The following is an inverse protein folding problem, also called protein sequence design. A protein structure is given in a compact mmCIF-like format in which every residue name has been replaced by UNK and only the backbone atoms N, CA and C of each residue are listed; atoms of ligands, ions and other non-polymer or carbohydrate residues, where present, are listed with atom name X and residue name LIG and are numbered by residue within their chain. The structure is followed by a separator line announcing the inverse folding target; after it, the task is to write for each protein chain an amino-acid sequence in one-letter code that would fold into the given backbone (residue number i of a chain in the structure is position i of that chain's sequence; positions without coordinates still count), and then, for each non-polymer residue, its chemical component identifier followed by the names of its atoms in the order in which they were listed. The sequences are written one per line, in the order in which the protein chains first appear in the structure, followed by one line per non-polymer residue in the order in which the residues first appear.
data_IF_098629580475
#
_entry.id   IF_098629580475
#
_cell.length_a   1.000
_cell.length_b   1.000
_cell.length_c   1.000
_cell.angle_alpha   90.00
_cell.angle_beta   90.00
_cell.angle_gamma   90.00
#
_symmetry.space_group_name_H-M   'P 1'
#
loop_
_entity.id
_entity.type
_entity.pdbx_description
1 polymer ?
#
# COMPACT_ATOMS: atom_id res chain seq x y z
N UNK A 1 -74.75 -38.14 -24.33
CA UNK A 1 -74.51 -36.85 -24.52
C UNK A 1 -74.16 -36.50 -23.68
N UNK A 2 -72.28 -36.42 -23.55
CA UNK A 2 -72.06 -35.17 -23.73
C UNK A 2 -71.65 -33.83 -22.92
N UNK A 3 -70.33 -33.81 -22.84
CA UNK A 3 -69.58 -32.55 -21.97
C UNK A 3 -69.37 -32.65 -20.83
N UNK A 4 -68.41 -32.33 -20.01
CA UNK A 4 -67.60 -31.17 -20.31
C UNK A 4 -66.01 -31.53 -19.67
N UNK A 5 -64.77 -31.40 -19.64
CA UNK A 5 -63.69 -31.63 -19.83
C UNK A 5 -63.30 -30.73 -18.21
N UNK A 6 -62.61 -31.55 -17.61
CA UNK A 6 -61.70 -31.63 -16.24
C UNK A 6 -60.34 -30.62 -17.24
N UNK A 7 -60.48 -29.42 -16.41
CA UNK A 7 -58.90 -28.73 -16.69
C UNK A 7 -58.60 -27.19 -15.74
N UNK A 8 -57.82 -27.17 -15.14
CA UNK A 8 -56.70 -26.52 -15.00
C UNK A 8 -56.24 -26.49 -13.28
N UNK A 9 -54.56 -27.00 -13.98
CA UNK A 9 -53.84 -27.13 -12.81
C UNK A 9 -52.82 -25.55 -12.28
N UNK A 10 -53.26 -25.18 -10.66
CA UNK A 10 -51.25 -24.06 -10.98
C UNK A 10 -51.06 -23.38 -11.99
N UNK A 11 -51.10 -21.95 -10.78
CA UNK A 11 -50.44 -20.20 -11.04
C UNK A 11 -47.97 -21.34 -10.61
N UNK A 12 -47.46 -21.01 -11.44
CA UNK A 12 -46.67 -20.50 -11.12
C UNK A 12 -45.84 -19.23 -11.04
N UNK A 13 -45.24 -19.03 -10.20
CA UNK A 13 -44.85 -17.53 -9.88
C UNK A 13 -43.37 -16.75 -10.71
N UNK A 14 -43.44 -15.84 -10.89
CA UNK A 14 -42.26 -15.42 -11.72
C UNK A 14 -40.69 -15.64 -11.33
N UNK A 15 -40.09 -16.09 -12.01
CA UNK A 15 -38.78 -16.53 -11.93
C UNK A 15 -37.96 -15.06 -12.98
N UNK A 16 -37.01 -14.68 -12.82
CA UNK A 16 -36.31 -13.74 -14.14
C UNK A 16 -35.33 -14.45 -14.56
N UNK A 17 -35.07 -14.33 -15.72
CA UNK A 17 -34.22 -15.06 -16.56
C UNK A 17 -32.72 -15.48 -16.34
N UNK A 18 -32.32 -16.05 -16.32
CA UNK A 18 -30.56 -16.28 -16.46
C UNK A 18 -29.90 -15.53 -17.34
N UNK A 19 -28.99 -14.89 -17.41
CA UNK A 19 -28.08 -13.65 -17.99
C UNK A 19 -27.02 -15.04 -19.13
N UNK A 20 -27.26 -14.73 -20.21
CA UNK A 20 -26.30 -15.91 -21.02
C UNK A 20 -24.76 -15.52 -21.13
N UNK A 21 -23.88 -16.64 -20.99
CA UNK A 21 -22.07 -16.99 -21.16
C UNK A 21 -22.02 -16.42 -22.10
N UNK A 22 -21.15 -14.98 -22.15
CA UNK A 22 -20.32 -14.03 -23.25
C UNK A 22 -18.87 -15.29 -23.35
N UNK A 23 -18.61 -15.48 -24.69
CA UNK A 23 -17.74 -16.27 -25.24
C UNK A 23 -16.27 -15.75 -24.57
N UNK A 24 -15.55 -16.57 -24.20
CA UNK A 24 -14.70 -16.66 -24.31
C UNK A 24 -13.47 -17.29 -25.16
N UNK A 25 -12.72 -16.66 -25.99
CA UNK A 25 -11.94 -16.64 -27.44
C UNK A 25 -10.56 -16.76 -26.90
N UNK A 26 -9.73 -18.26 -27.03
CA UNK A 26 -8.24 -18.56 -26.79
C UNK A 26 -7.62 -18.12 -27.73
N UNK A 27 -6.15 -17.17 -27.37
CA UNK A 27 -5.15 -16.93 -28.40
C UNK A 27 -3.68 -17.22 -27.91
N UNK A 28 -4.01 -18.86 -28.53
CA UNK A 28 -2.78 -18.81 -28.26
C UNK A 28 -1.98 -18.74 -29.49
N UNK A 29 -0.88 -17.78 -29.60
CA UNK A 29 0.41 -17.66 -30.45
C UNK A 29 1.29 -17.65 -30.13
N UNK A 30 1.92 -18.36 -30.12
CA UNK A 30 3.84 -18.92 -29.71
C UNK A 30 4.76 -17.85 -30.48
N UNK A 31 5.36 -16.93 -29.58
CA UNK A 31 6.92 -16.83 -30.29
C UNK A 31 7.69 -16.46 -29.02
N UNK A 32 8.77 -17.23 -28.74
CA UNK A 32 10.15 -17.51 -28.30
C UNK A 32 11.02 -15.94 -29.89
N UNK A 33 10.97 -14.71 -28.92
CA UNK A 33 13.41 -14.50 -29.14
C UNK A 33 13.24 -13.57 -28.22
N UNK A 34 14.40 -13.17 -27.67
CA UNK A 34 15.43 -12.02 -27.45
C UNK A 34 15.14 -10.84 -27.54
N UNK A 35 14.97 -9.78 -27.26
CA UNK A 35 16.23 -8.90 -27.53
C UNK A 35 16.11 -7.41 -26.67
N UNK A 36 17.03 -7.25 -26.07
CA UNK A 36 17.25 -5.68 -25.62
C UNK A 36 16.95 -4.93 -25.85
N UNK A 37 16.23 -3.95 -25.64
CA UNK A 37 16.40 -2.54 -25.72
C UNK A 37 15.72 -1.59 -25.17
N UNK A 38 16.46 -0.48 -24.83
CA UNK A 38 16.37 0.67 -23.83
C UNK A 38 15.50 1.43 -24.26
N UNK A 39 14.76 1.99 -23.32
CA UNK A 39 14.67 3.61 -23.34
C UNK A 39 13.41 4.52 -24.04
N UNK A 40 12.03 4.54 -23.42
CA UNK A 40 11.89 6.00 -23.81
C UNK A 40 10.75 6.51 -23.02
N UNK A 41 11.49 7.82 -22.23
CA UNK A 41 10.98 8.75 -21.86
C UNK A 41 9.67 8.96 -22.22
N UNK A 42 8.44 9.12 -21.34
CA UNK A 42 7.20 9.43 -22.05
C UNK A 42 6.59 10.42 -20.78
N UNK A 43 6.70 11.67 -21.84
CA UNK A 43 5.78 12.89 -20.46
C UNK A 43 4.51 12.11 -20.30
N UNK A 44 4.23 12.34 -18.68
CA UNK A 44 2.71 12.05 -18.00
C UNK A 44 1.95 13.60 -18.00
N UNK A 45 0.99 13.02 -19.57
CA UNK A 45 0.01 14.08 -18.89
C UNK A 45 -1.02 13.25 -19.26
N UNK A 46 -1.38 12.08 -18.61
CA UNK A 46 -2.79 11.79 -18.26
C UNK A 46 -3.56 11.47 -16.55
N UNK A 47 -4.32 12.56 -16.62
CA UNK A 47 -4.73 12.68 -15.01
C UNK A 47 -5.83 11.52 -14.74
N UNK A 48 -5.99 9.93 -14.27
CA UNK A 48 -6.50 9.49 -13.70
C UNK A 48 -7.13 9.62 -12.43
N UNK A 49 -8.28 10.59 -12.22
CA UNK A 49 -8.49 11.24 -10.95
C UNK A 49 -9.28 10.27 -9.98
N UNK A 50 -8.24 9.28 -8.77
CA UNK A 50 -8.41 8.37 -8.46
C UNK A 50 -9.49 9.17 -7.53
N UNK A 51 -10.48 8.43 -6.99
CA UNK A 51 -11.38 9.06 -6.08
C UNK A 51 -10.82 8.49 -4.33
N UNK A 52 -9.80 9.63 -3.96
CA UNK A 52 -8.75 9.90 -2.88
C UNK A 52 -9.15 10.30 -2.36
N UNK A 53 -10.23 9.53 -0.97
CA UNK A 53 -10.81 10.15 0.02
C UNK A 53 -9.85 10.79 1.16
N UNK A 54 -8.80 10.83 0.85
CA UNK A 54 -7.64 11.20 1.96
C UNK A 54 -7.04 12.77 1.22
N UNK A 55 -7.79 13.15 0.11
CA UNK A 55 -7.14 14.25 -0.18
C UNK A 55 -7.87 15.69 0.31
N UNK A 56 -7.69 15.88 1.85
CA UNK A 56 -7.69 17.23 1.94
C UNK A 56 -7.37 17.42 3.74
N UNK A 57 -6.47 18.48 3.63
CA UNK A 57 -5.77 18.82 4.96
C UNK A 57 -5.92 20.40 5.34
N UNK A 58 -7.28 20.97 5.30
CA UNK A 58 -7.11 22.10 6.33
C UNK A 58 -8.73 21.89 6.60
N UNK A 59 -9.12 22.02 7.67
CA UNK A 59 -9.78 22.24 8.74
C UNK A 59 -10.27 21.06 10.00
N UNK A 60 -9.63 22.02 11.58
CA UNK A 60 -9.83 21.26 12.80
C UNK A 60 -11.74 21.30 12.69
N UNK A 61 -12.09 20.12 12.98
CA UNK A 61 -13.32 19.76 14.30
C UNK A 61 -14.27 19.86 13.86
N UNK A 62 -15.39 18.84 13.67
CA UNK A 62 -16.10 18.14 14.87
C UNK A 62 -15.35 16.73 15.15
N UNK A 63 -14.85 16.22 16.36
CA UNK A 63 -14.80 14.84 16.96
C UNK A 63 -16.15 14.57 17.17
N UNK A 64 -17.01 13.67 16.61
CA UNK A 64 -18.07 12.71 16.65
C UNK A 64 -17.59 11.82 17.70
N UNK A 65 -18.50 11.42 18.55
CA UNK A 65 -18.01 10.63 19.82
C UNK A 65 -17.51 9.27 18.94
N UNK A 66 -15.96 8.68 19.35
CA UNK A 66 -15.40 7.27 19.18
C UNK A 66 -16.56 6.39 19.59
N UNK A 67 -17.76 6.61 20.68
CA UNK A 67 -18.73 5.82 20.84
C UNK A 67 -19.49 5.06 19.64
N UNK A 68 -19.68 5.85 18.52
CA UNK A 68 -20.11 4.97 17.20
C UNK A 68 -19.34 4.20 16.29
N UNK A 69 -17.86 3.87 16.52
CA UNK A 69 -17.61 2.85 15.82
C UNK A 69 -18.16 1.84 16.28
N UNK A 70 -18.16 1.06 14.88
CA UNK A 70 -18.04 -0.67 14.91
C UNK A 70 -17.24 -1.41 15.38
N UNK A 71 -16.99 -1.69 16.30
CA UNK A 71 -16.48 -2.79 16.97
C UNK A 71 -15.24 -3.76 16.60
N UNK A 72 -16.21 -4.65 15.36
CA UNK A 72 -15.37 -5.09 14.21
C UNK A 72 -14.46 -4.47 13.34
N UNK A 73 -14.60 -3.06 13.15
CA UNK A 73 -13.75 -2.13 12.49
C UNK A 73 -12.94 -1.64 13.32
N UNK A 74 -13.08 -1.39 14.39
CA UNK A 74 -11.68 -1.22 14.83
C UNK A 74 -10.98 -2.41 15.47
N UNK A 75 -11.42 -3.44 15.49
CA UNK A 75 -10.69 -5.11 15.80
C UNK A 75 -9.65 -4.91 14.31
N UNK A 76 -10.25 -4.84 13.27
CA UNK A 76 -9.47 -4.42 11.96
C UNK A 76 -8.20 -3.71 12.37
N UNK A 77 -8.55 -2.70 12.21
CA UNK A 77 -7.47 -1.38 12.73
C UNK A 77 -5.98 -1.90 13.42
N UNK A 78 -6.61 -2.43 14.58
CA UNK A 78 -5.64 -3.29 15.73
C UNK A 78 -5.21 -4.18 14.87
N UNK A 79 -5.45 -5.05 14.47
CA UNK A 79 -4.61 -5.96 13.64
C UNK A 79 -3.58 -4.88 12.60
N UNK A 80 -4.07 -3.90 12.38
CA UNK A 80 -2.79 -3.30 10.87
C UNK A 80 -1.94 -2.55 11.74
N UNK A 81 -1.82 -2.64 13.51
CA UNK A 81 -1.28 -1.62 13.88
C UNK A 81 0.28 -1.83 13.96
N UNK A 82 0.61 -3.45 14.35
CA UNK A 82 1.94 -4.04 13.92
C UNK A 82 2.55 -3.68 12.65
N UNK A 83 1.93 -3.83 11.38
CA UNK A 83 1.91 -3.00 10.17
C UNK A 83 2.44 -2.08 9.49
N UNK A 84 0.97 -1.04 10.01
CA UNK A 84 1.96 0.26 10.04
C UNK A 84 3.24 0.85 10.50
N UNK A 85 3.45 0.27 12.15
CA UNK A 85 4.79 0.64 12.47
C UNK A 85 6.06 0.01 11.66
N UNK A 86 5.92 -1.13 11.33
CA UNK A 86 7.11 -1.56 10.36
C UNK A 86 6.99 -0.65 9.29
N UNK A 87 5.92 -0.20 8.69
CA UNK A 87 6.19 0.57 7.66
C UNK A 87 6.51 2.19 7.91
N UNK A 88 6.32 2.53 8.87
CA UNK A 88 6.76 3.53 9.93
C UNK A 88 8.19 3.71 10.17
N UNK A 89 8.65 2.73 10.36
CA UNK A 89 10.11 2.46 11.18
C UNK A 89 10.88 2.41 9.80
N UNK A 90 10.83 1.83 8.62
CA UNK A 90 11.57 1.64 7.49
C UNK A 90 11.37 3.05 6.76
N UNK A 91 10.51 3.79 6.71
CA UNK A 91 10.42 5.21 6.39
C UNK A 91 10.98 6.20 7.00
N UNK A 92 10.98 6.21 8.58
CA UNK A 92 11.36 6.99 9.28
C UNK A 92 12.67 6.35 9.84
N UNK A 93 13.68 7.84 10.09
CA UNK A 93 15.16 7.18 10.94
C UNK A 93 14.74 7.27 12.14
N UNK A 94 14.46 7.73 13.10
CA UNK A 94 14.04 7.89 14.19
C UNK A 94 12.69 6.82 14.56
N UNK A 95 12.71 6.28 15.33
CA UNK A 95 11.66 5.12 16.04
C UNK A 95 10.40 5.89 17.13
N UNK A 96 11.08 7.05 17.46
CA UNK A 96 10.49 7.72 18.29
C UNK A 96 9.05 8.42 17.31
N UNK A 97 9.81 9.10 16.55
CA UNK A 97 8.99 10.03 15.24
C UNK A 97 8.22 8.64 14.12
N UNK A 98 8.69 7.61 14.15
CA UNK A 98 7.91 6.11 13.54
C UNK A 98 6.46 6.10 14.72
N UNK A 99 6.76 5.87 15.89
CA UNK A 99 5.65 5.12 16.42
C UNK A 99 4.60 6.78 16.47
N UNK A 100 5.30 7.83 16.24
CA UNK A 100 3.88 9.50 16.85
C UNK A 100 3.40 9.37 15.26
N UNK A 101 4.36 9.00 14.70
CA UNK A 101 3.58 9.02 13.11
C UNK A 101 2.67 7.92 13.02
N UNK A 102 2.51 6.60 13.49
CA UNK A 102 1.69 5.78 13.76
C UNK A 102 0.11 6.15 14.19
N UNK A 103 0.42 7.05 15.58
CA UNK A 103 -0.48 7.32 16.87
C UNK A 103 -1.35 8.53 15.61
N UNK A 104 -0.87 9.31 15.17
CA UNK A 104 -1.20 10.52 14.22
C UNK A 104 -2.21 9.99 13.25
N UNK A 105 -1.48 8.96 12.52
CA UNK A 105 -2.11 7.73 11.55
C UNK A 105 -3.72 7.27 12.31
N UNK A 106 -3.46 6.63 13.50
CA UNK A 106 -4.79 6.09 14.17
C UNK A 106 -5.87 7.34 14.71
N UNK A 107 -5.40 8.27 15.08
CA UNK A 107 -6.36 9.30 15.24
C UNK A 107 -6.96 9.93 14.35
N UNK A 108 -5.99 10.00 13.12
CA UNK A 108 -6.62 10.47 11.81
C UNK A 108 -7.80 9.50 11.23
N UNK A 109 -7.41 8.00 11.40
CA UNK A 109 -8.12 6.98 10.95
C UNK A 109 -9.37 7.33 11.62
N UNK A 110 -9.65 7.28 13.17
CA UNK A 110 -10.16 6.83 14.11
C UNK A 110 -11.32 8.29 13.42
N UNK A 111 -11.04 9.27 13.98
CA UNK A 111 -11.76 10.61 13.20
C UNK A 111 -12.27 10.67 12.14
N UNK A 112 -11.60 9.95 10.91
CA UNK A 112 -12.10 9.79 9.50
C UNK A 112 -12.76 8.87 9.34
N UNK A 113 -13.13 7.77 10.35
CA UNK A 113 -13.77 6.66 10.01
C UNK A 113 -14.92 6.60 9.51
N UNK A 114 -15.75 8.05 9.79
CA UNK A 114 -17.57 7.85 8.62
C UNK A 114 -16.96 7.63 7.45
N UNK A 115 -15.64 8.49 6.68
CA UNK A 115 -15.66 8.66 5.34
C UNK A 115 -14.86 7.07 4.78
N UNK A 116 -14.43 5.99 5.60
CA UNK A 116 -14.45 4.80 4.78
C UNK A 116 -15.65 3.72 4.48
N UNK A 117 -15.42 3.52 3.35
CA UNK A 117 -16.97 2.75 2.52
C UNK A 117 -16.59 1.52 2.89
N UNK A 118 -17.66 0.94 3.67
CA UNK A 118 -17.21 -0.88 4.36
C UNK A 118 -17.37 -1.74 2.78
N UNK A 119 -16.38 -2.49 2.68
CA UNK A 119 -15.79 -3.55 2.18
C UNK A 119 -15.25 -2.92 1.21
N UNK A 120 -14.38 -2.19 1.12
CA UNK A 120 -13.52 -1.14 0.81
C UNK A 120 -12.04 -1.80 1.22
N UNK A 121 -10.73 -1.67 0.83
CA UNK A 121 -9.18 -2.09 1.38
C UNK A 121 -9.29 -1.38 2.49
N UNK A 122 -9.40 -1.62 3.18
CA UNK A 122 -9.10 -0.64 5.37
C UNK A 122 -7.57 -0.76 5.09
N UNK A 123 -6.68 -1.99 4.82
CA UNK A 123 -5.22 -1.49 4.68
C UNK A 123 -4.42 -0.93 4.02
N UNK A 124 -5.61 -0.75 2.64
CA UNK A 124 -4.97 0.47 1.89
C UNK A 124 -5.17 1.47 2.03
N UNK A 125 -6.41 2.18 2.97
CA UNK A 125 -6.53 3.57 3.54
C UNK A 125 -6.19 3.96 4.18
N UNK A 126 -6.12 2.95 5.77
CA UNK A 126 -4.81 3.42 6.72
C UNK A 126 -3.53 3.54 5.79
N UNK A 127 -2.78 2.91 5.19
CA UNK A 127 -1.34 3.48 4.89
C UNK A 127 -1.40 4.60 3.34
N UNK A 128 -2.72 4.54 2.98
CA UNK A 128 -2.59 6.08 2.57
C UNK A 128 -2.73 7.43 3.68
N UNK A 129 -3.46 7.24 4.40
CA UNK A 129 -3.30 7.95 5.75
C UNK A 129 -2.04 8.25 6.05
N UNK A 130 -1.40 7.16 6.80
CA UNK A 130 0.00 7.11 7.44
C UNK A 130 1.23 7.96 6.15
N UNK A 131 1.04 7.45 5.28
CA UNK A 131 2.14 8.27 3.75
C UNK A 131 1.78 9.11 3.50
N UNK A 132 0.70 9.88 3.74
CA UNK A 132 0.32 11.48 3.39
C UNK A 132 0.63 12.07 4.76
N UNK A 133 0.52 11.62 5.64
CA UNK A 133 1.30 12.83 7.09
C UNK A 133 2.78 12.51 7.00
N UNK A 134 3.66 11.53 6.40
CA UNK A 134 4.61 11.04 6.11
C UNK A 134 5.24 12.84 5.24
N UNK A 135 4.14 12.42 4.17
CA UNK A 135 4.85 13.24 3.13
C UNK A 135 4.82 14.85 3.22
N UNK A 136 3.65 15.18 4.11
CA UNK A 136 3.33 16.56 5.14
C UNK A 136 4.47 16.67 6.16
N UNK A 137 4.57 15.91 6.78
CA UNK A 137 5.74 16.50 8.06
C UNK A 137 6.71 16.35 7.16
N UNK A 138 7.37 15.87 5.78
CA UNK A 138 8.89 16.05 5.41
C UNK A 138 8.25 17.57 4.79
N UNK A 139 7.16 18.10 4.22
CA UNK A 139 7.20 19.21 3.74
C UNK A 139 7.41 20.40 4.25
N UNK A 140 6.55 20.53 5.73
CA UNK A 140 6.96 21.42 6.69
C UNK A 140 8.14 21.29 7.48
N UNK A 141 8.98 19.95 7.97
CA UNK A 141 10.07 20.24 7.97
C UNK A 141 11.19 21.10 7.56
N UNK A 142 11.24 20.33 5.94
CA UNK A 142 11.95 21.02 5.34
C UNK A 142 11.88 22.64 4.86
N UNK A 143 10.76 23.46 5.29
CA UNK A 143 10.31 24.96 5.53
C UNK A 143 10.94 25.73 6.88
N UNK A 144 11.73 23.99 7.96
CA UNK A 144 11.90 24.77 8.96
C UNK A 144 13.51 24.78 9.30
N UNK A 145 13.77 23.96 8.91
CA UNK A 145 15.23 23.20 9.39
C UNK A 145 16.51 23.22 8.30
N UNK A 146 17.41 23.94 8.16
CA UNK A 146 18.75 23.66 7.83
C UNK A 146 19.59 22.99 8.89
N UNK A 147 20.41 22.44 8.20
CA UNK A 147 21.20 21.20 9.77
C UNK A 147 21.21 20.48 10.63
N UNK A 148 21.56 18.58 10.18
CA UNK A 148 21.99 17.65 11.23
C UNK A 148 20.81 16.90 11.85
N UNK A 149 20.95 15.43 11.63
CA UNK A 149 20.32 14.26 12.35
C UNK A 149 20.48 13.21 12.17
N UNK A 150 21.79 12.17 12.31
CA UNK A 150 22.19 11.37 11.96
C UNK A 150 21.58 10.22 12.95
N UNK A 151 19.70 9.56 13.20
CA UNK A 151 19.57 9.02 13.95
C UNK A 151 19.11 7.05 13.54
N UNK A 152 20.12 6.41 13.90
CA UNK A 152 19.73 4.78 13.74
C UNK A 152 18.79 4.54 14.12
N UNK A 153 17.89 4.54 13.15
CA UNK A 153 16.50 3.45 13.93
C UNK A 153 16.63 2.45 14.02
N UNK A 154 15.87 1.29 15.38
CA UNK A 154 16.05 0.03 15.18
C UNK A 154 15.04 -0.58 14.34
N UNK A 155 15.36 -0.87 13.60
CA UNK A 155 14.22 -2.23 12.81
C UNK A 155 13.92 -3.68 14.41
N UNK A 156 12.89 -3.73 14.88
CA UNK A 156 13.00 -4.14 15.41
C UNK A 156 13.90 -5.79 15.78
N UNK A 157 14.41 -6.36 17.24
CA UNK A 157 15.05 -7.03 16.98
C UNK A 157 14.63 -8.54 16.67
N UNK A 158 15.30 -9.14 15.90
CA UNK A 158 15.10 -10.36 15.54
C UNK A 158 15.98 -11.36 16.30
N UNK A 159 15.43 -12.13 16.40
CA UNK A 159 15.82 -13.54 17.77
C UNK A 159 16.64 -14.03 16.97
N UNK A 160 17.82 -13.42 16.33
CA UNK A 160 18.93 -14.60 15.41
C UNK A 160 20.09 -13.91 15.86
N UNK A 161 21.20 -14.66 15.68
CA UNK A 161 22.72 -14.86 15.31
C UNK A 161 23.22 -13.42 15.44
N UNK A 162 24.55 -13.11 15.73
CA UNK A 162 24.79 -11.60 15.54
C UNK A 162 25.29 -11.58 13.74
N UNK A 163 25.22 -12.45 12.73
CA UNK A 163 25.45 -11.99 11.94
C UNK A 163 23.56 -11.55 10.98
N UNK A 164 22.38 -11.89 11.73
CA UNK A 164 21.26 -11.84 11.26
C UNK A 164 21.43 -10.25 11.75
N UNK A 165 21.50 -9.85 12.58
CA UNK A 165 21.56 -8.30 13.19
C UNK A 165 22.39 -7.20 12.48
N UNK A 166 23.61 -7.98 11.95
CA UNK A 166 24.34 -7.18 10.81
C UNK A 166 23.54 -7.13 9.59
N UNK A 167 23.37 -8.12 9.00
CA UNK A 167 22.31 -8.19 7.35
C UNK A 167 21.17 -7.10 7.77
N UNK A 168 20.80 -6.94 8.48
CA UNK A 168 19.38 -6.28 8.70
C UNK A 168 19.48 -5.04 9.62
N UNK A 169 20.96 -4.38 9.96
CA UNK A 169 21.86 -3.25 9.97
C UNK A 169 21.81 -2.51 8.70
N UNK A 170 22.47 -3.47 7.59
CA UNK A 170 22.87 -2.97 6.60
C UNK A 170 21.32 -2.70 5.20
N UNK A 171 20.81 -3.78 5.50
CA UNK A 171 19.20 -3.69 5.33
C UNK A 171 18.73 -2.38 5.39
N UNK A 172 18.62 -2.11 6.05
CA UNK A 172 17.92 -0.51 6.84
C UNK A 172 18.56 0.46 6.73
N UNK A 173 20.11 0.28 6.21
CA UNK A 173 21.15 1.51 5.96
C UNK A 173 20.66 1.48 4.57
N UNK A 174 20.81 0.67 3.60
CA UNK A 174 20.44 0.57 2.55
C UNK A 174 19.17 0.69 1.69
N UNK A 175 18.09 0.76 2.75
CA UNK A 175 16.87 1.43 2.45
C UNK A 175 16.85 3.25 2.65
N UNK A 176 17.54 2.79 3.50
CA UNK A 176 17.91 5.03 3.98
C UNK A 176 18.32 5.71 2.68
N UNK A 177 18.91 4.40 2.10
CA UNK A 177 19.88 5.49 1.06
C UNK A 177 19.02 5.38 -0.68
N UNK A 178 17.73 4.56 -0.16
CA UNK A 178 16.98 4.92 -1.68
C UNK A 178 16.17 6.11 -1.82
N UNK A 179 16.05 6.71 -3.00
CA UNK A 179 14.98 7.52 -3.19
C UNK A 179 13.58 7.71 -2.37
N UNK A 180 13.04 8.31 -2.03
CA UNK A 180 11.44 8.33 -1.23
C UNK A 180 10.89 7.21 -2.01
N UNK A 181 10.65 7.60 -3.46
CA UNK A 181 9.61 7.20 -4.10
C UNK A 181 10.12 5.53 -4.40
N UNK A 182 11.03 5.20 -4.55
CA UNK A 182 11.86 3.97 -4.52
C UNK A 182 11.35 3.04 -3.74
N UNK A 183 11.69 3.60 -2.36
CA UNK A 183 11.58 3.52 -0.96
C UNK A 183 10.03 2.60 -0.32
N UNK A 184 9.54 4.11 -0.82
CA UNK A 184 7.85 3.50 -0.60
C UNK A 184 7.57 2.16 -1.07
N UNK A 185 7.42 2.22 -2.61
CA UNK A 185 6.82 0.99 -3.09
C UNK A 185 8.01 -0.06 -2.95
N UNK A 186 9.15 -0.14 -2.48
CA UNK A 186 9.61 -1.54 -2.30
C UNK A 186 9.25 -1.80 -0.90
N UNK A 187 8.76 -1.03 0.29
CA UNK A 187 8.20 -1.24 1.48
C UNK A 187 6.79 -1.73 1.56
N UNK A 188 6.33 -0.93 0.53
CA UNK A 188 4.45 -1.33 0.43
C UNK A 188 4.20 -2.81 -0.20
N UNK A 189 5.47 -3.48 -1.06
CA UNK A 189 5.18 -4.83 -2.03
C UNK A 189 6.09 -5.64 -1.22
N UNK A 190 7.32 -5.11 -0.96
CA UNK A 190 7.98 -6.00 -0.59
C UNK A 190 8.25 -6.84 1.34
N UNK A 191 7.90 -5.83 1.85
CA UNK A 191 7.78 -5.66 2.99
C UNK A 191 6.13 -6.17 3.83
N UNK A 192 5.32 -5.47 3.00
CA UNK A 192 3.91 -5.63 3.41
C UNK A 192 2.86 -6.30 2.85
N UNK A 193 3.58 -6.72 1.75
CA UNK A 193 2.47 -7.83 0.61
C UNK A 193 1.59 -7.01 -0.06
N UNK A 194 1.62 -5.81 0.14
CA UNK A 194 0.94 -5.19 -0.67
C UNK A 194 0.60 -5.66 -2.23
N UNK A 195 -0.64 -5.42 -2.99
CA UNK A 195 -0.42 -5.59 -4.54
C UNK A 195 -0.15 -4.59 -5.31
N UNK A 196 0.33 -5.02 -6.24
CA UNK A 196 0.73 -3.59 -7.48
C UNK A 196 -0.41 -2.94 -7.79
N UNK A 197 -1.94 -3.51 -7.59
CA UNK A 197 -2.88 -2.09 -8.14
C UNK A 197 -3.29 -1.33 -6.24
N UNK A 198 -2.96 -1.77 -5.24
CA UNK A 198 -3.67 -1.53 -4.15
C UNK A 198 -2.07 -0.10 -3.69
N UNK A 199 -0.83 -1.03 -4.07
CA UNK A 199 0.08 -0.18 -3.90
C UNK A 199 -0.14 1.29 -4.84
N UNK A 200 -0.08 1.37 -6.08
CA UNK A 200 -1.11 2.35 -6.86
C UNK A 200 -1.99 3.45 -6.61
N UNK A 201 -2.92 2.92 -5.87
CA UNK A 201 -3.75 3.87 -5.34
C UNK A 201 -3.19 4.47 -4.24
N UNK A 202 -2.59 3.78 -3.04
CA UNK A 202 -1.78 4.25 -1.88
C UNK A 202 -0.66 5.62 -1.99
N UNK A 203 -0.19 5.58 -3.90
CA UNK A 203 1.05 6.46 -4.22
C UNK A 203 0.35 7.18 -5.24
N UNK A 204 -0.97 6.85 -5.10
CA UNK A 204 -1.49 8.04 -6.45
C UNK A 204 -1.00 8.07 -8.04
N UNK A 205 -0.16 7.09 -8.26
CA UNK A 205 0.23 7.07 -9.62
C UNK A 205 -0.16 5.79 -10.43
N UNK A 206 0.26 5.67 -11.66
CA UNK A 206 -0.17 4.32 -12.25
C UNK A 206 0.56 2.90 -11.99
N UNK A 207 -0.50 1.73 -12.37
CA UNK A 207 0.76 0.42 -11.77
C UNK A 207 1.67 0.31 -12.67
N UNK A 208 1.98 0.97 -14.26
CA UNK A 208 3.35 0.79 -14.27
C UNK A 208 4.14 1.53 -14.04
N UNK A 209 4.25 2.63 -13.48
CA UNK A 209 4.84 3.53 -12.60
C UNK A 209 5.72 2.88 -11.16
N UNK A 210 4.72 2.16 -10.74
CA UNK A 210 4.71 1.10 -9.53
C UNK A 210 5.93 -0.10 -9.76
N UNK A 211 5.68 -0.51 -11.08
CA UNK A 211 6.41 -1.87 -11.36
C UNK A 211 7.93 -1.07 -12.33
N UNK A 212 8.03 -0.05 -12.69
CA UNK A 212 9.09 0.57 -13.02
C UNK A 212 9.79 1.29 -11.37
N UNK A 213 9.02 1.44 -10.98
CA UNK A 213 10.06 1.87 -9.45
C UNK A 213 10.58 0.98 -8.29
N UNK A 214 9.54 0.05 -8.27
CA UNK A 214 10.15 -1.24 -7.38
C UNK A 214 11.45 -2.05 -8.36
N UNK A 215 11.27 -2.37 -9.80
CA UNK A 215 12.35 -2.72 -10.59
C UNK A 215 13.79 -1.46 -10.20
N UNK A 216 13.75 -0.48 -10.55
CA UNK A 216 14.71 0.04 -9.79
C UNK A 216 14.71 0.55 -8.51
N UNK A 217 14.32 0.37 -7.77
CA UNK A 217 14.75 0.17 -5.88
C UNK A 217 14.97 -0.96 -5.39
N UNK A 218 14.38 -2.32 -6.63
CA UNK A 218 15.35 -3.56 -5.88
C UNK A 218 16.62 -3.97 -6.65
N UNK A 219 17.12 -3.01 -7.53
CA UNK A 219 18.16 -2.91 -8.01
C UNK A 219 18.91 -2.23 -7.17
N UNK A 220 18.79 -0.74 -6.93
CA UNK A 220 19.71 0.15 -6.11
C UNK A 220 19.84 -0.84 -5.39
N UNK A 221 19.16 -1.33 -4.24
CA UNK A 221 19.22 -1.90 -2.86
C UNK A 221 20.11 -3.52 -3.61
N UNK A 222 20.09 -3.91 -4.27
CA UNK A 222 21.30 -5.24 -4.61
C UNK A 222 22.22 -4.19 -4.76
N UNK A 223 22.63 -3.40 -5.50
CA UNK A 223 23.85 -3.09 -6.15
C UNK A 223 24.55 -2.08 -3.88
N UNK A 224 23.49 -1.57 -3.36
CA UNK A 224 23.73 -1.03 -1.62
C UNK A 224 24.56 -2.50 -0.82
N UNK A 225 23.89 -3.30 -0.89
CA UNK A 225 23.88 -4.28 -0.31
C UNK A 225 25.14 -5.80 -0.22
N UNK A 226 25.76 -5.86 -1.72
CA UNK A 226 26.46 -6.29 -2.60
C UNK A 226 27.73 -5.30 -2.24
N UNK A 227 27.65 -4.41 -2.20
CA UNK A 227 28.79 -3.33 -2.29
C UNK A 227 29.36 -3.07 -0.49
N UNK A 228 28.45 -4.05 0.33
CA UNK A 228 29.13 -4.26 1.67
C UNK A 228 28.77 -5.53 2.18
N UNK A 229 28.60 -6.52 1.43
CA UNK A 229 28.98 -7.67 1.54
C UNK A 229 30.59 -8.19 1.68
N UNK A 230 30.58 -8.51 3.01
CA UNK A 230 32.54 -8.24 3.80
C UNK A 230 32.71 -10.04 2.48
N UNK A 231 33.46 -9.47 1.89
CA UNK A 231 34.07 -10.69 0.75
C UNK A 231 34.52 -11.69 1.60
N UNK A 232 34.76 -12.81 1.64
CA UNK A 232 35.45 -13.37 1.99
C UNK A 232 36.58 -13.75 1.21
N UNK A 233 37.66 -12.76 1.70
CA UNK A 233 39.21 -13.21 0.93
C UNK A 233 39.80 -14.20 2.45
N UNK A 234 40.56 -15.40 1.97
CA UNK A 234 41.59 -15.92 2.19
C UNK A 234 41.31 -17.36 1.53
#
# INVERSE_FOLDING_TARGET
MANHVASSLRRPASSPAPLDPVALKPVMGSRRADEDELNVAVEAEDGVEADNPAADDTAETPSAPLAAADPAIIAQIEAEIPRLRRFARAMVRDATLADDLVQECLERALSRLHLWRPGSNLRAWLFTILRNLHINGIRRRQAVVDIDGEGQAAIGAAHGGQFVRLELRDLKRALGLLPTEQREVVLLIGLEGISYGEAADILGISIGTVKSRLSRGRRALRQLMEGHSPTDED
#
